data_IF_806339515789
#
_entry.id   IF_806339515789
#
_cell.length_a   1.000
_cell.length_b   1.000
_cell.length_c   1.000
_cell.angle_alpha   90.00
_cell.angle_beta   90.00
_cell.angle_gamma   90.00
#
_symmetry.space_group_name_H-M   'P 1'
#
loop_
_entity.id
_entity.type
_entity.pdbx_description
1 polymer ?
#
# COMPACT_ATOMS: atom_id res chain seq x y z
N UNK A 1 -21.30 -24.50 27.38
CA UNK A 1 -20.31 -23.80 26.78
C UNK A 1 -19.99 -22.92 27.50
N UNK A 2 -19.33 -22.88 28.31
CA UNK A 2 -18.93 -21.70 29.73
C UNK A 2 -17.39 -21.52 29.79
N UNK A 3 -16.68 -21.07 29.02
CA UNK A 3 -15.38 -20.72 29.14
C UNK A 3 -15.36 -19.48 28.38
N UNK A 4 -14.90 -18.32 29.13
CA UNK A 4 -14.57 -16.46 28.80
C UNK A 4 -13.86 -17.15 27.82
N UNK A 5 -12.53 -17.79 27.06
CA UNK A 5 -12.05 -17.96 25.85
C UNK A 5 -12.88 -17.47 24.72
N UNK A 6 -13.92 -18.30 24.12
CA UNK A 6 -14.91 -17.93 24.06
C UNK A 6 -15.21 -16.65 22.96
N UNK A 7 -14.96 -15.49 23.84
CA UNK A 7 -15.05 -13.90 23.35
C UNK A 7 -14.50 -12.97 23.30
N UNK A 8 -12.98 -13.36 23.17
CA UNK A 8 -12.42 -12.54 23.38
C UNK A 8 -11.74 -11.91 21.44
N UNK A 9 -11.51 -11.03 21.68
CA UNK A 9 -10.86 -10.75 20.31
C UNK A 9 -9.78 -11.24 20.10
N UNK A 10 -9.22 -12.42 21.11
CA UNK A 10 -7.98 -13.00 20.56
C UNK A 10 -8.11 -14.51 20.59
N UNK A 11 -9.31 -14.56 20.08
CA UNK A 11 -9.27 -16.56 19.50
C UNK A 11 -8.74 -16.99 18.60
N UNK A 12 -8.12 -18.37 19.15
CA UNK A 12 -7.28 -18.76 17.90
C UNK A 12 -7.61 -18.99 16.92
N UNK A 13 -9.32 -19.27 16.84
CA UNK A 13 -9.76 -19.65 15.51
C UNK A 13 -10.29 -18.42 14.84
N UNK A 14 -10.15 -17.08 15.22
CA UNK A 14 -10.76 -15.81 14.39
C UNK A 14 -11.68 -15.93 14.11
N UNK A 15 -12.81 -16.49 14.72
CA UNK A 15 -14.00 -16.43 14.39
C UNK A 15 -15.07 -15.08 14.90
N UNK A 16 -15.94 -14.60 14.12
CA UNK A 16 -16.65 -13.62 15.29
C UNK A 16 -17.66 -13.60 15.69
N UNK A 17 -18.57 -15.38 16.27
CA UNK A 17 -19.51 -15.28 16.98
C UNK A 17 -19.87 -14.45 17.86
N UNK A 18 -21.02 -13.77 17.94
CA UNK A 18 -21.67 -12.62 18.54
C UNK A 18 -21.10 -11.54 18.63
N UNK A 19 -20.24 -11.22 17.82
CA UNK A 19 -19.47 -9.87 17.55
C UNK A 19 -21.05 -9.05 17.04
N UNK A 20 -21.17 -6.99 16.99
CA UNK A 20 -21.32 -6.70 16.47
C UNK A 20 -21.13 -5.52 15.36
N UNK A 21 -21.29 -5.72 14.17
CA UNK A 21 -20.14 -5.30 13.62
C UNK A 21 -20.81 -4.35 12.37
N UNK A 22 -20.24 -3.26 11.94
CA UNK A 22 -20.93 -2.24 10.97
C UNK A 22 -20.30 -2.28 9.51
N UNK A 23 -20.87 -2.47 8.48
CA UNK A 23 -19.93 -2.02 7.52
C UNK A 23 -20.59 -1.19 6.44
N UNK A 24 -20.43 0.17 6.06
CA UNK A 24 -20.93 0.93 5.29
C UNK A 24 -20.35 0.92 4.07
N UNK A 25 -21.34 1.18 3.05
CA UNK A 25 -20.98 0.98 1.38
C UNK A 25 -21.83 -0.66 1.24
N UNK A 26 -22.32 -1.03 2.25
CA UNK A 26 -22.86 -2.67 2.24
C UNK A 26 -23.92 -2.88 0.67
N UNK A 27 -24.19 -1.77 0.31
CA UNK A 27 -24.53 -2.18 -1.09
C UNK A 27 -23.58 -2.53 -2.28
N UNK A 28 -22.43 -2.52 -2.46
CA UNK A 28 -21.08 -2.28 -2.81
C UNK A 28 -20.89 -3.77 -3.03
N UNK A 29 -20.04 -4.43 -4.09
CA UNK A 29 -19.51 -5.55 -4.59
C UNK A 29 -18.51 -5.92 -3.61
N UNK A 30 -17.82 -5.08 -2.63
CA UNK A 30 -16.70 -5.09 -2.01
C UNK A 30 -17.62 -5.03 -0.82
N UNK A 31 -18.22 -4.52 -0.71
CA UNK A 31 -19.25 -4.37 0.51
C UNK A 31 -20.35 -5.84 0.92
N UNK A 32 -20.49 -5.54 0.19
CA UNK A 32 -21.70 -7.22 0.09
C UNK A 32 -20.34 -8.35 0.87
N UNK A 33 -19.13 -8.84 0.17
CA UNK A 33 -18.35 -9.81 0.43
C UNK A 33 -17.81 -9.61 1.54
N UNK A 34 -17.10 -8.32 1.91
CA UNK A 34 -17.08 -7.90 3.69
C UNK A 34 -18.08 -8.69 4.21
N UNK A 35 -19.55 -8.28 4.26
CA UNK A 35 -20.63 -9.02 4.83
C UNK A 35 -20.73 -10.41 5.05
N UNK A 36 -20.69 -11.23 3.37
CA UNK A 36 -20.32 -12.34 3.49
C UNK A 36 -19.31 -12.89 4.59
N UNK A 37 -18.07 -12.60 4.85
CA UNK A 37 -16.95 -12.65 5.16
C UNK A 37 -17.59 -12.85 6.68
N UNK A 38 -17.46 -11.39 6.99
CA UNK A 38 -18.10 -11.44 8.78
C UNK A 38 -19.03 -12.00 8.75
N UNK A 39 -19.94 -12.50 8.12
CA UNK A 39 -20.95 -13.40 8.72
C UNK A 39 -20.71 -15.22 8.63
N UNK A 40 -19.92 -15.46 7.83
CA UNK A 40 -19.06 -16.95 7.42
C UNK A 40 -18.45 -17.17 8.73
N UNK A 41 -18.82 -17.38 10.15
CA UNK A 41 -18.48 -17.91 11.23
C UNK A 41 -17.65 -19.46 11.25
N UNK A 42 -18.76 -20.50 10.41
CA UNK A 42 -18.82 -21.22 10.36
C UNK A 42 -17.99 -22.17 8.87
N UNK A 43 -17.81 -21.61 7.98
CA UNK A 43 -17.31 -21.48 7.10
C UNK A 43 -16.95 -21.02 5.97
N UNK A 44 -15.88 -20.80 5.19
CA UNK A 44 -15.36 -19.55 4.49
C UNK A 44 -16.12 -19.61 3.49
N UNK A 45 -16.46 -18.18 2.75
CA UNK A 45 -17.07 -17.91 1.56
C UNK A 45 -16.80 -18.61 0.45
N UNK A 46 -17.69 -18.84 -0.52
CA UNK A 46 -17.43 -19.38 -1.80
C UNK A 46 -16.53 -18.63 -2.60
N UNK A 47 -15.71 -18.81 -3.45
CA UNK A 47 -14.54 -17.73 -4.20
C UNK A 47 -15.50 -17.69 -5.56
N UNK A 48 -16.81 -18.64 -5.67
CA UNK A 48 -17.36 -18.71 -7.34
C UNK A 48 -18.55 -18.17 -6.85
N UNK A 49 -18.95 -17.35 -6.36
CA UNK A 49 -20.51 -16.41 -6.37
C UNK A 49 -20.42 -14.89 -6.54
N UNK A 50 -21.06 -14.28 -7.72
CA UNK A 50 -20.44 -12.46 -7.19
C UNK A 50 -22.04 -12.11 -7.14
N UNK A 51 -23.16 -12.50 -6.92
CA UNK A 51 -24.65 -12.45 -7.11
C UNK A 51 -25.22 -12.68 -6.04
N UNK A 52 -25.06 -12.79 -4.80
CA UNK A 52 -25.90 -12.37 -3.69
C UNK A 52 -26.36 -11.45 -3.53
N UNK A 53 -27.77 -11.36 -3.44
CA UNK A 53 -28.77 -10.27 -2.61
C UNK A 53 -28.76 -10.07 -1.14
N UNK A 54 -28.66 -9.49 -0.27
CA UNK A 54 -28.97 -9.35 1.49
C UNK A 54 -29.31 -10.31 1.61
N UNK A 55 -30.82 -10.92 0.98
CA UNK A 55 -31.14 -11.74 1.06
C UNK A 55 -30.78 -12.96 1.17
N UNK A 56 -29.93 -13.02 0.51
CA UNK A 56 -29.24 -14.52 0.18
C UNK A 56 -28.13 -15.18 1.00
N UNK A 57 -27.49 -14.00 2.13
CA UNK A 57 -26.31 -14.14 2.58
C UNK A 57 -27.03 -14.29 3.72
N UNK A 58 -28.42 -13.89 4.41
CA UNK A 58 -29.05 -14.36 5.76
C UNK A 58 -29.33 -15.83 5.44
N UNK A 59 -29.54 -16.55 4.47
CA UNK A 59 -29.89 -17.65 4.15
C UNK A 59 -28.43 -19.11 3.85
N UNK A 60 -27.78 -18.54 3.56
CA UNK A 60 -26.34 -18.59 3.68
C UNK A 60 -25.46 -19.16 5.22
N UNK A 61 -26.27 -17.95 5.98
CA UNK A 61 -25.68 -18.09 7.31
C UNK A 61 -26.41 -17.58 7.93
N UNK A 62 -27.70 -18.73 8.60
CA UNK A 62 -29.02 -18.09 9.48
C UNK A 62 -28.44 -17.91 10.85
N UNK A 63 -27.06 -18.34 11.37
CA UNK A 63 -27.17 -17.89 13.14
C UNK A 63 -26.73 -15.98 12.64
N UNK A 64 -26.44 -15.69 11.66
CA UNK A 64 -26.41 -14.29 11.45
C UNK A 64 -26.99 -13.39 11.43
N UNK A 65 -27.71 -12.41 12.01
CA UNK A 65 -28.19 -11.46 12.05
C UNK A 65 -28.09 -10.27 11.09
N UNK A 66 -28.06 -10.28 9.39
CA UNK A 66 -28.35 -8.91 8.65
C UNK A 66 -28.89 -7.84 9.27
N UNK A 67 -28.73 -6.85 9.66
CA UNK A 67 -29.66 -5.52 9.66
C UNK A 67 -29.75 -4.45 8.90
N UNK A 68 -30.12 -4.26 7.58
CA UNK A 68 -30.05 -3.17 6.78
C UNK A 68 -30.74 -1.73 7.39
N UNK A 69 -29.88 -0.82 7.31
CA UNK A 69 -29.90 0.37 8.21
C UNK A 69 -29.39 1.68 6.95
N UNK A 70 -30.62 2.67 7.08
CA UNK A 70 -30.62 4.05 6.00
C UNK A 70 -29.31 4.89 6.92
N UNK A 71 -28.25 5.01 6.60
CA UNK A 71 -27.06 5.57 6.88
C UNK A 71 -26.42 6.61 6.07
N UNK A 72 -26.34 7.53 6.85
CA UNK A 72 -25.57 8.65 5.64
C UNK A 72 -24.28 8.86 6.14
N UNK A 73 -23.33 8.32 4.74
CA UNK A 73 -21.71 8.79 5.48
C UNK A 73 -21.14 10.24 6.07
N UNK A 74 -22.23 11.11 5.39
CA UNK A 74 -21.43 12.76 4.83
C UNK A 74 -21.82 13.20 6.26
N UNK A 75 -22.89 12.82 7.18
CA UNK A 75 -22.92 13.64 8.61
C UNK A 75 -22.99 12.74 9.99
N UNK A 76 -22.13 13.72 11.05
CA UNK A 76 -22.12 13.12 12.26
C UNK A 76 -23.20 12.76 12.78
N UNK A 77 -24.10 13.30 12.34
CA UNK A 77 -25.27 12.63 13.75
C UNK A 77 -25.79 11.38 12.99
N UNK A 78 -25.33 11.11 12.20
CA UNK A 78 -25.88 9.76 11.23
C UNK A 78 -24.96 8.78 11.74
N UNK A 79 -24.12 9.05 12.31
CA UNK A 79 -23.05 8.06 13.07
C UNK A 79 -23.19 7.80 14.75
N UNK A 80 -23.34 9.03 15.20
CA UNK A 80 -24.06 9.02 16.39
C UNK A 80 -25.24 8.20 16.78
N UNK A 81 -26.22 8.38 16.10
CA UNK A 81 -27.47 7.88 16.22
C UNK A 81 -27.57 6.21 15.69
N UNK A 82 -26.58 6.08 14.87
CA UNK A 82 -26.67 4.13 14.58
C UNK A 82 -25.50 3.76 15.71
N UNK A 83 -24.88 3.99 16.08
CA UNK A 83 -24.00 3.89 17.35
C UNK A 83 -25.19 4.12 18.39
N UNK A 84 -25.93 5.22 18.55
CA UNK A 84 -26.90 5.17 20.23
C UNK A 84 -27.46 3.54 20.32
N UNK A 85 -28.58 3.59 18.53
CA UNK A 85 -29.15 2.65 18.43
C UNK A 85 -28.78 0.59 18.29
N UNK A 86 -27.04 0.44 17.85
CA UNK A 86 -26.47 0.00 17.88
C UNK A 86 -26.51 -0.69 19.89
N UNK A 87 -26.22 0.10 20.17
CA UNK A 87 -26.00 0.31 21.94
C UNK A 87 -27.09 -0.28 22.51
N UNK A 88 -28.23 0.69 22.42
CA UNK A 88 -29.65 -0.04 22.86
C UNK A 88 -30.18 -1.09 22.09
N UNK A 89 -29.74 -1.98 21.13
CA UNK A 89 -30.56 -2.74 20.67
C UNK A 89 -29.72 -4.07 21.03
N UNK A 90 -28.09 -4.02 21.69
CA UNK A 90 -26.82 -5.04 21.11
C UNK A 90 -25.78 -5.07 22.67
N UNK A 91 -25.97 -3.51 23.12
CA UNK A 91 -25.46 -3.09 24.16
C UNK A 91 -23.97 -3.27 24.06
N UNK A 92 -23.58 -3.51 22.58
CA UNK A 92 -22.24 -3.80 21.74
C UNK A 92 -21.36 -3.09 20.78
N UNK A 93 -20.29 -2.95 20.25
CA UNK A 93 -20.02 -2.47 19.11
C UNK A 93 -18.86 -3.25 19.19
N UNK A 94 -18.08 -3.97 18.13
CA UNK A 94 -16.67 -4.64 18.07
C UNK A 94 -16.07 -4.43 16.84
N UNK A 95 -16.52 -4.26 15.74
CA UNK A 95 -15.80 -3.69 14.56
C UNK A 95 -16.78 -2.78 13.74
N UNK A 96 -15.74 -1.99 12.73
CA UNK A 96 -16.61 -1.35 11.96
C UNK A 96 -15.39 -0.89 11.03
N UNK A 97 -16.15 -1.28 9.80
CA UNK A 97 -15.81 -1.35 8.26
C UNK A 97 -16.43 -0.59 7.47
N UNK A 98 -15.24 1.08 7.56
CA UNK A 98 -15.62 2.15 6.28
C UNK A 98 -15.40 1.50 5.00
N UNK A 99 -16.00 0.88 4.67
CA UNK A 99 -16.43 0.73 2.99
C UNK A 99 -16.96 1.86 1.54
N UNK A 100 -16.53 2.33 1.06
CA UNK A 100 -16.84 3.66 0.03
C UNK A 100 -16.36 3.70 -1.35
N UNK A 101 -17.08 3.66 -2.35
CA UNK A 101 -16.61 3.55 -3.92
C UNK A 101 -17.12 5.20 -4.66
N UNK A 102 -16.57 5.95 -4.31
CA UNK A 102 -16.75 7.12 -5.81
C UNK A 102 -15.64 7.48 -6.15
N UNK A 103 -15.19 7.25 -7.39
CA UNK A 103 -13.92 7.83 -7.94
C UNK A 103 -14.05 9.30 -8.24
N UNK A 104 -15.00 9.43 -8.41
CA UNK A 104 -15.63 11.08 -9.11
C UNK A 104 -14.55 11.34 -10.53
N UNK A 105 -14.56 12.06 -11.03
CA UNK A 105 -14.25 12.60 -12.39
C UNK A 105 -12.94 12.28 -12.52
N UNK A 106 -12.19 11.56 -13.49
CA UNK A 106 -10.92 11.35 -14.38
C UNK A 106 -9.99 12.16 -14.41
N UNK A 107 -10.34 13.36 -14.70
CA UNK A 107 -9.73 14.53 -15.51
C UNK A 107 -9.74 15.89 -14.48
N UNK A 108 -8.61 16.25 -14.67
CA UNK A 108 -8.39 17.48 -13.52
C UNK A 108 -9.69 19.12 -14.50
N UNK A 109 -9.39 18.87 -15.44
CA UNK A 109 -10.27 19.93 -16.47
C UNK A 109 -11.83 19.70 -15.72
N UNK A 110 -12.12 18.30 -15.72
CA UNK A 110 -13.88 17.91 -15.04
C UNK A 110 -13.79 17.62 -13.77
N UNK A 111 -12.97 17.77 -12.91
CA UNK A 111 -12.61 18.03 -11.74
C UNK A 111 -13.55 19.42 -11.00
N UNK A 112 -14.73 19.14 -10.62
CA UNK A 112 -15.13 20.28 -9.45
C UNK A 112 -14.79 20.59 -8.29
N UNK A 113 -14.63 21.75 -7.65
CA UNK A 113 -15.07 21.62 -6.05
C UNK A 113 -15.40 20.47 -5.45
N UNK A 114 -16.76 20.81 -5.74
CA UNK A 114 -17.60 19.61 -5.62
C UNK A 114 -17.55 18.39 -5.40
N UNK A 115 -17.01 18.34 -6.81
CA UNK A 115 -16.12 17.00 -6.51
C UNK A 115 -15.75 15.96 -5.60
N UNK A 116 -14.60 16.69 -5.61
CA UNK A 116 -13.52 16.91 -4.44
C UNK A 116 -13.87 16.53 -3.04
N UNK A 117 -15.24 17.75 -2.67
CA UNK A 117 -15.90 17.42 -1.57
C UNK A 117 -16.29 16.21 -1.03
N UNK A 118 -17.12 15.44 -2.05
CA UNK A 118 -17.62 14.47 -2.27
C UNK A 118 -16.82 13.34 -2.08
N UNK A 119 -15.86 13.53 -2.40
CA UNK A 119 -14.60 12.49 -2.58
C UNK A 119 -14.15 12.50 -1.16
N UNK A 120 -14.11 13.43 -0.41
CA UNK A 120 -13.38 13.66 0.82
C UNK A 120 -14.32 13.28 1.83
N UNK A 121 -15.42 13.47 1.69
CA UNK A 121 -16.94 13.15 2.49
C UNK A 121 -17.04 11.16 2.51
N UNK A 122 -16.82 11.08 1.29
CA UNK A 122 -16.74 9.42 0.87
C UNK A 122 -15.72 8.70 1.63
N UNK A 123 -14.53 9.44 1.30
CA UNK A 123 -13.08 8.35 1.87
C UNK A 123 -12.43 8.60 3.08
N UNK A 124 -12.76 10.39 3.65
CA UNK A 124 -11.87 10.04 4.67
C UNK A 124 -12.72 10.87 5.96
N UNK A 125 -14.29 11.72 5.75
CA UNK A 125 -14.94 11.97 6.54
C UNK A 125 -15.70 10.94 7.67
N UNK A 126 -15.86 9.84 6.37
CA UNK A 126 -16.59 8.81 6.97
C UNK A 126 -15.90 7.92 8.01
N UNK A 127 -14.25 7.10 7.33
CA UNK A 127 -13.16 6.74 8.39
C UNK A 127 -13.15 8.11 9.68
N UNK A 128 -13.20 8.90 9.47
CA UNK A 128 -13.04 10.07 10.51
C UNK A 128 -14.16 10.35 11.40
N UNK A 129 -15.21 10.25 11.49
CA UNK A 129 -16.29 9.67 11.95
C UNK A 129 -16.28 8.26 13.05
N UNK A 130 -15.99 7.42 12.49
CA UNK A 130 -15.58 6.33 12.52
C UNK A 130 -14.70 6.03 13.82
N UNK A 131 -13.82 7.23 13.59
CA UNK A 131 -12.57 7.37 14.31
C UNK A 131 -13.31 8.06 15.57
N UNK A 132 -13.74 8.79 15.35
CA UNK A 132 -14.08 10.02 16.38
C UNK A 132 -14.89 9.03 17.74
N UNK A 133 -15.84 8.35 17.20
CA UNK A 133 -17.32 7.90 18.20
C UNK A 133 -16.91 6.38 18.46
N UNK A 134 -17.21 5.51 17.29
CA UNK A 134 -16.94 4.24 17.60
C UNK A 134 -15.94 3.40 18.89
N UNK A 135 -15.02 4.17 18.78
CA UNK A 135 -14.44 3.55 19.82
C UNK A 135 -14.68 3.50 21.60
N UNK A 136 -15.28 4.41 21.75
CA UNK A 136 -16.39 4.97 22.86
C UNK A 136 -17.31 3.59 23.40
N UNK A 137 -18.07 3.43 21.88
CA UNK A 137 -18.88 2.45 21.69
C UNK A 137 -18.12 0.93 21.91
N UNK A 138 -17.22 1.20 21.66
CA UNK A 138 -16.81 -0.32 21.40
C UNK A 138 -15.60 -0.65 22.78
N UNK A 139 -15.65 0.83 23.39
CA UNK A 139 -14.92 0.32 25.13
C UNK A 139 -16.10 0.01 25.81
N UNK A 140 -17.20 0.00 25.69
CA UNK A 140 -18.49 -0.49 26.87
C UNK A 140 -18.55 -1.90 26.70
N UNK A 141 -18.29 -2.45 27.99
CA UNK A 141 -18.47 -3.28 28.73
C UNK A 141 -20.00 -3.78 28.78
N UNK A 142 -20.19 -5.38 28.46
CA UNK A 142 -21.83 -5.84 28.45
C UNK A 142 -22.11 -6.85 29.23
N UNK A 143 -22.75 -6.90 30.06
CA UNK A 143 -22.63 -8.56 31.11
C UNK A 143 -23.80 -9.13 30.01
N UNK A 144 -23.20 -11.10 30.34
CA UNK A 144 -24.14 -11.86 29.57
C UNK A 144 -26.24 -11.38 30.36
N UNK A 145 -26.98 -11.35 28.99
CA UNK A 145 -28.46 -11.39 29.42
C UNK A 145 -28.96 -9.97 29.81
N UNK A 146 -28.29 -9.00 29.51
CA UNK A 146 -28.57 -7.38 29.85
C UNK A 146 -29.72 -7.25 28.36
N UNK A 147 -29.40 -7.55 27.09
CA UNK A 147 -30.01 -7.68 25.71
C UNK A 147 -30.42 -8.62 25.55
N UNK A 148 -31.36 -8.78 24.84
CA UNK A 148 -32.36 -10.37 24.60
C UNK A 148 -31.35 -11.21 23.61
N UNK A 149 -30.08 -10.50 22.43
CA UNK A 149 -29.23 -11.10 21.68
C UNK A 149 -27.84 -11.09 21.75
N UNK A 150 -27.53 -10.01 23.25
CA UNK A 150 -26.15 -9.65 23.31
C UNK A 150 -24.94 -10.87 24.00
N UNK A 151 -24.48 -11.04 23.57
CA UNK A 151 -22.85 -12.13 24.37
C UNK A 151 -22.28 -10.99 24.97
N UNK A 152 -21.84 -11.06 26.23
CA UNK A 152 -21.18 -10.59 27.28
C UNK A 152 -19.85 -10.36 26.61
N UNK A 153 -19.49 -8.63 26.88
CA UNK A 153 -18.19 -8.24 26.45
C UNK A 153 -17.68 -7.79 27.81
N UNK A 154 -16.54 -8.54 28.30
CA UNK A 154 -15.54 -8.31 29.42
C UNK A 154 -14.60 -7.93 29.29
N UNK A 155 -14.32 -7.19 27.86
CA UNK A 155 -12.80 -6.51 27.67
C UNK A 155 -13.04 -5.25 26.72
N UNK A 156 -12.08 -4.40 27.42
CA UNK A 156 -12.20 -3.31 25.75
C UNK A 156 -11.62 -3.82 24.78
N UNK A 157 -12.30 -3.67 23.72
CA UNK A 157 -11.77 -3.97 22.37
C UNK A 157 -12.40 -3.52 21.00
N UNK A 158 -11.59 -3.26 19.65
CA UNK A 158 -12.25 -2.76 18.91
C UNK A 158 -11.72 -2.96 17.73
N UNK A 159 -12.20 -2.95 16.50
CA UNK A 159 -11.48 -3.01 15.27
C UNK A 159 -12.10 -2.38 14.08
N UNK A 160 -11.18 -1.05 13.57
CA UNK A 160 -11.78 -0.05 12.60
C UNK A 160 -10.95 -0.78 11.35
N UNK A 161 -11.68 -0.65 10.22
CA UNK A 161 -10.87 -1.21 9.08
C UNK A 161 -11.72 0.07 8.03
N UNK A 162 -10.55 0.63 7.20
CA UNK A 162 -10.63 1.99 6.35
C UNK A 162 -10.46 1.02 5.10
N UNK A 163 -11.45 0.73 4.43
CA UNK A 163 -11.17 0.40 3.21
C UNK A 163 -11.01 1.66 1.95
N UNK A 164 -9.55 1.87 1.89
CA UNK A 164 -8.50 2.56 1.09
C UNK A 164 -8.64 2.12 -0.26
N UNK A 165 -7.26 2.96 -1.52
CA UNK A 165 -7.20 2.22 -2.58
C UNK A 165 -5.65 2.66 -2.50
N UNK A 166 -5.07 1.75 -3.40
CA UNK A 166 -3.44 2.16 -3.77
C UNK A 166 -3.49 3.62 -4.44
N UNK A 167 -4.29 4.15 -4.78
CA UNK A 167 -4.30 5.48 -4.35
C UNK A 167 -3.89 6.92 -3.96
N UNK A 168 -3.96 5.95 -2.62
CA UNK A 168 -3.26 6.22 -1.41
C UNK A 168 -1.91 5.95 -0.57
N UNK A 169 -1.13 5.74 -1.85
CA UNK A 169 -0.02 4.64 -1.87
C UNK A 169 1.22 5.50 -2.90
N UNK A 170 0.42 5.52 -4.15
CA UNK A 170 1.17 6.22 -5.23
C UNK A 170 0.34 7.06 -6.44
N UNK A 171 0.38 8.03 -7.06
CA UNK A 171 -0.36 8.63 -7.95
C UNK A 171 -0.51 7.73 -9.35
N UNK A 172 -1.52 8.36 -9.97
CA UNK A 172 -1.74 8.07 -11.52
C UNK A 172 -3.06 7.34 -11.80
N UNK A 173 -3.18 6.43 -10.69
CA UNK A 173 -4.70 5.34 -10.73
C UNK A 173 -5.83 6.05 -10.85
N UNK A 174 -6.45 7.38 -10.90
CA UNK A 174 -7.37 8.19 -11.43
C UNK A 174 -7.23 9.48 -11.68
N UNK A 175 -8.38 10.49 -11.54
CA UNK A 175 -8.53 11.68 -11.42
C UNK A 175 -7.82 12.44 -9.81
N UNK A 176 -7.58 13.90 -9.81
CA UNK A 176 -7.14 14.50 -8.65
C UNK A 176 -7.91 13.99 -7.37
N UNK A 177 -9.25 13.81 -7.62
CA UNK A 177 -10.45 13.83 -5.94
C UNK A 177 -10.06 12.84 -5.70
N UNK A 178 -9.90 11.47 -6.29
CA UNK A 178 -9.89 10.69 -5.38
C UNK A 178 -8.58 10.27 -5.16
N UNK A 179 -7.53 10.55 -5.72
CA UNK A 179 -5.98 10.37 -5.26
C UNK A 179 -6.06 11.23 -4.18
N UNK A 180 -6.15 12.21 -3.70
CA UNK A 180 -6.40 12.93 -2.89
C UNK A 180 -7.03 12.42 -1.28
N UNK A 181 -8.10 12.50 -1.83
CA UNK A 181 -9.75 11.45 -1.05
C UNK A 181 -8.74 10.24 -0.42
N UNK A 182 -8.19 9.70 -1.30
CA UNK A 182 -7.55 8.15 -0.76
C UNK A 182 -6.13 8.34 0.27
N UNK A 183 -5.27 9.38 -0.16
CA UNK A 183 -4.56 9.60 0.66
C UNK A 183 -5.01 10.26 2.12
N UNK A 184 -5.81 11.22 2.38
CA UNK A 184 -6.81 11.16 3.01
C UNK A 184 -6.97 10.57 4.10
N UNK A 185 -7.74 9.56 3.35
CA UNK A 185 -8.19 8.15 4.24
C UNK A 185 -7.28 7.38 5.29
N UNK A 186 -6.01 7.25 4.24
CA UNK A 186 -4.97 6.81 4.78
C UNK A 186 -4.58 7.52 6.02
N UNK A 187 -4.25 9.09 5.75
CA UNK A 187 -3.95 9.68 7.32
C UNK A 187 -5.46 9.60 8.10
N UNK A 188 -5.86 9.62 7.99
CA UNK A 188 -7.23 8.78 9.41
C UNK A 188 -6.65 7.94 10.23
N UNK A 189 -6.06 6.53 9.39
CA UNK A 189 -5.98 5.51 10.20
C UNK A 189 -4.28 5.60 10.74
N UNK A 190 -3.48 6.65 10.28
CA UNK A 190 -2.08 7.18 10.66
C UNK A 190 -2.19 8.09 11.82
N UNK A 191 -3.34 8.87 11.91
CA UNK A 191 -3.52 9.80 12.81
C UNK A 191 -3.83 9.08 14.20
N UNK A 192 -5.01 8.46 13.86
CA UNK A 192 -5.59 7.11 14.59
C UNK A 192 -4.95 6.04 15.21
N UNK A 193 -4.03 6.19 15.02
CA UNK A 193 -2.38 5.27 16.13
C UNK A 193 -2.34 5.61 17.73
N UNK A 194 -2.07 7.24 17.10
CA UNK A 194 -1.91 7.75 18.20
C UNK A 194 -2.88 8.38 19.40
N UNK A 195 -3.82 8.09 18.85
CA UNK A 195 -5.44 8.86 19.28
C UNK A 195 -5.52 7.86 19.88
N UNK A 196 -5.82 6.64 19.62
CA UNK A 196 -6.05 4.78 20.18
C UNK A 196 -5.78 4.64 20.88
N UNK A 197 -4.59 4.70 21.26
CA UNK A 197 -3.72 4.83 22.23
C UNK A 197 -4.12 3.96 23.55
N UNK A 198 -3.88 2.87 24.23
CA UNK A 198 -4.90 2.81 25.65
C UNK A 198 -6.11 2.08 25.41
N UNK A 199 -6.50 2.38 24.54
CA UNK A 199 -8.16 1.98 24.32
C UNK A 199 -8.29 0.35 23.44
N UNK A 200 -7.74 0.31 23.44
CA UNK A 200 -7.97 -1.89 23.09
C UNK A 200 -8.06 -1.78 21.91
N UNK A 201 -8.46 0.09 20.97
CA UNK A 201 -9.14 -0.53 19.49
C UNK A 201 -8.15 -0.48 18.46
N UNK A 202 -8.20 -1.12 17.39
CA UNK A 202 -7.00 -0.98 16.36
C UNK A 202 -7.68 -0.50 15.20
N UNK A 203 -7.00 0.20 14.46
CA UNK A 203 -7.08 1.13 13.03
C UNK A 203 -6.66 0.82 12.43
N UNK A 204 -7.05 -0.13 11.04
CA UNK A 204 -6.31 -0.54 9.76
C UNK A 204 -6.89 0.33 8.55
N UNK A 205 -5.92 0.01 7.51
CA UNK A 205 -6.04 0.44 5.90
C UNK A 205 -6.12 -0.73 5.14
N UNK A 206 -7.11 -0.88 4.40
CA UNK A 206 -6.89 -2.19 3.25
C UNK A 206 -6.77 -1.20 1.86
N UNK A 207 -5.98 -0.95 1.65
CA UNK A 207 -5.58 -0.72 0.12
C UNK A 207 -5.65 -1.15 -1.33
N UNK A 208 -7.18 -1.36 -1.86
CA UNK A 208 -7.44 -2.33 -2.99
C UNK A 208 -6.85 -1.66 -4.35
N UNK A 209 -6.34 -2.51 -4.71
CA UNK A 209 -6.36 -2.30 -6.13
C UNK A 209 -7.60 -2.62 -7.44
N UNK A 210 -6.72 -2.95 -8.30
CA UNK A 210 -7.58 -3.64 -9.34
C UNK A 210 -8.81 -4.50 -9.08
N UNK A 211 -10.14 -4.14 -8.95
CA UNK A 211 -10.85 -5.41 -8.59
C UNK A 211 -12.25 -6.04 -9.29
N UNK A 212 -12.23 -6.48 -10.09
CA UNK A 212 -13.74 -7.44 -11.11
C UNK A 212 -15.13 -6.97 -10.11
N UNK A 213 -16.02 -6.22 -10.67
CA UNK A 213 -17.07 -6.28 -10.04
C UNK A 213 -17.97 -6.29 -10.67
N UNK A 214 -17.77 -7.20 -11.72
CA UNK A 214 -18.76 -8.01 -12.48
C UNK A 214 -19.65 -7.36 -13.26
N UNK A 215 -19.31 -5.97 -13.46
CA UNK A 215 -19.98 -5.12 -14.49
C UNK A 215 -19.64 -5.70 -15.64
N UNK A 216 -20.29 -5.72 -16.85
CA UNK A 216 -20.37 -5.75 -18.30
C UNK A 216 -20.12 -4.51 -18.97
N UNK A 217 -19.16 -3.53 -18.92
CA UNK A 217 -18.83 -2.91 -19.31
C UNK A 217 -18.82 -2.78 -21.21
N UNK A 218 -20.13 -3.03 -21.75
CA UNK A 218 -20.01 -3.48 -23.34
C UNK A 218 -20.07 -1.64 -24.09
N UNK A 219 -18.54 -1.54 -24.09
CA UNK A 219 -18.49 -0.20 -24.97
C UNK A 219 -19.02 0.72 -24.68
N UNK A 220 -20.08 1.15 -24.11
CA UNK A 220 -21.20 2.00 -23.60
C UNK A 220 -21.11 2.40 -22.18
N UNK A 221 -19.96 3.50 -22.04
CA UNK A 221 -20.30 4.41 -20.65
C UNK A 221 -21.55 4.72 -20.47
N UNK A 222 -22.14 4.12 -19.79
CA UNK A 222 -23.52 4.30 -19.19
C UNK A 222 -23.60 5.65 -18.52
N UNK A 223 -23.93 7.05 -19.31
CA UNK A 223 -24.47 8.52 -18.98
C UNK A 223 -24.83 8.25 -17.49
N UNK A 224 -23.56 8.52 -16.45
CA UNK A 224 -24.41 8.62 -15.00
C UNK A 224 -23.55 7.53 -14.13
N UNK A 225 -22.85 6.33 -14.77
CA UNK A 225 -22.07 5.69 -13.82
C UNK A 225 -20.72 6.42 -14.28
N UNK A 226 -19.88 6.62 -14.82
CA UNK A 226 -18.66 7.08 -14.72
C UNK A 226 -17.87 7.89 -13.90
N UNK A 227 -18.10 7.86 -12.99
CA UNK A 227 -18.15 8.18 -11.46
C UNK A 227 -17.51 7.25 -10.25
N UNK A 228 -18.24 5.99 -10.64
CA UNK A 228 -17.86 4.89 -9.92
C UNK A 228 -17.51 3.99 -10.36
N UNK A 229 -17.03 3.43 -11.38
CA UNK A 229 -16.19 2.31 -11.75
C UNK A 229 -15.19 2.76 -13.19
N UNK A 230 -14.06 1.94 -13.15
CA UNK A 230 -13.15 2.33 -14.04
C UNK A 230 -13.36 2.19 -15.20
N UNK A 231 -12.92 2.60 -16.46
CA UNK A 231 -13.42 2.88 -17.85
C UNK A 231 -13.59 1.01 -18.27
N UNK A 232 -13.67 1.07 -19.49
CA UNK A 232 -13.71 -0.31 -19.70
C UNK A 232 -12.22 -0.84 -20.35
N UNK A 233 -11.62 0.37 -20.90
CA UNK A 233 -10.18 -0.20 -21.03
C UNK A 233 -9.24 -0.77 -20.03
N UNK A 234 -9.40 0.10 -19.26
CA UNK A 234 -8.51 -0.42 -18.16
C UNK A 234 -8.55 -1.66 -17.52
N UNK A 235 -10.22 -2.06 -17.93
CA UNK A 235 -10.37 -3.77 -17.20
C UNK A 235 -10.39 -4.54 -18.31
N UNK A 236 -9.65 -4.10 -19.74
CA UNK A 236 -9.33 -5.28 -20.25
C UNK A 236 -8.45 -6.14 -19.75
N UNK A 237 -8.23 -7.46 -20.50
CA UNK A 237 -7.46 -8.51 -20.15
C UNK A 237 -5.55 -7.98 -20.33
N UNK A 238 -5.51 -7.61 -21.42
CA UNK A 238 -4.17 -6.84 -22.05
C UNK A 238 -3.81 -6.17 -20.93
N UNK A 239 -4.60 -4.95 -20.59
CA UNK A 239 -4.14 -4.19 -19.68
C UNK A 239 -3.87 -4.81 -18.05
N UNK A 240 -4.37 -5.64 -17.71
CA UNK A 240 -4.37 -6.41 -16.46
C UNK A 240 -3.09 -7.33 -16.37
N UNK A 241 -2.64 -7.95 -17.57
CA UNK A 241 -1.41 -8.89 -17.94
C UNK A 241 -0.39 -7.64 -17.86
N UNK A 242 -0.44 -6.61 -18.52
CA UNK A 242 0.57 -5.36 -18.26
C UNK A 242 0.59 -5.13 -17.02
N UNK A 243 0.25 -4.95 -16.20
CA UNK A 243 -0.48 -3.74 -15.05
C UNK A 243 -0.63 -4.10 -13.89
N UNK A 244 -0.93 -5.44 -14.03
CA UNK A 244 -1.35 -5.99 -12.23
C UNK A 244 0.17 -7.74 -12.89
N UNK A 245 0.82 -7.75 -11.71
CA UNK A 245 1.53 -8.59 -11.42
C UNK A 245 1.15 -10.11 -11.27
N UNK A 246 -0.12 -10.41 -10.69
CA UNK A 246 -0.76 -11.37 -10.53
C UNK A 246 -1.51 -11.85 -12.54
N UNK A 247 -1.27 -10.66 -13.01
CA UNK A 247 -2.16 -10.51 -14.26
C UNK A 247 -3.54 -10.50 -14.72
N UNK A 248 -4.31 -10.25 -13.65
CA UNK A 248 -5.88 -10.28 -13.47
C UNK A 248 -6.31 -9.06 -12.38
N UNK A 249 -7.39 -8.83 -12.33
CA UNK A 249 -7.94 -8.13 -11.39
C UNK A 249 -8.53 -8.70 -9.99
N UNK A 250 -8.37 -8.39 -9.15
CA UNK A 250 -8.83 -8.97 -8.08
C UNK A 250 -10.51 -9.45 -7.89
N UNK A 251 -10.73 -10.30 -6.88
CA UNK A 251 -11.71 -10.03 -7.11
C UNK A 251 -12.20 -10.00 -5.43
N UNK A 252 -14.03 -9.08 -4.78
CA UNK A 252 -14.27 -8.74 -3.85
C UNK A 252 -14.09 -9.70 -2.75
N UNK A 253 -13.87 -10.84 -2.68
CA UNK A 253 -14.13 -12.22 -1.79
C UNK A 253 -12.76 -11.99 -1.69
N UNK A 254 -11.36 -11.77 -2.76
CA UNK A 254 -10.16 -11.63 -2.01
C UNK A 254 -10.08 -10.62 -0.90
N UNK A 255 -10.33 -9.31 -1.45
CA UNK A 255 -10.36 -8.17 -0.32
C UNK A 255 -11.31 -8.42 0.76
N UNK A 256 -12.10 -8.92 0.60
CA UNK A 256 -12.97 -9.18 2.25
C UNK A 256 -12.25 -10.26 2.94
N UNK A 257 -11.52 -11.11 2.64
CA UNK A 257 -11.07 -12.11 3.46
C UNK A 257 -9.69 -11.06 4.44
N UNK A 258 -8.84 -10.00 3.78
CA UNK A 258 -8.17 -9.38 4.24
C UNK A 258 -8.82 -8.44 5.59
N UNK A 259 -10.33 -7.87 5.04
CA UNK A 259 -10.90 -7.21 6.03
C UNK A 259 -11.29 -7.88 7.23
N UNK A 260 -11.95 -9.25 7.09
CA UNK A 260 -11.74 -9.96 8.12
C UNK A 260 -10.65 -10.29 8.89
N UNK A 261 -9.55 -10.48 8.33
CA UNK A 261 -8.81 -10.60 9.15
C UNK A 261 -8.25 -10.01 9.80
N UNK A 262 -8.47 -8.39 8.92
CA UNK A 262 -8.15 -7.45 10.13
C UNK A 262 -9.08 -6.94 11.35
N UNK A 263 -10.61 -7.39 10.77
CA UNK A 263 -11.28 -7.62 12.11
C UNK A 263 -11.14 -8.83 13.14
N UNK A 264 -10.81 -9.57 13.00
CA UNK A 264 -10.56 -10.55 13.38
C UNK A 264 -9.12 -10.42 14.88
N UNK A 265 -9.29 -11.71 15.75
CA UNK A 265 -8.20 -12.07 16.50
C UNK A 265 -6.74 -11.70 15.35
N UNK A 266 -6.51 -12.36 14.78
CA UNK A 266 -5.60 -12.73 14.22
C UNK A 266 -4.61 -11.80 13.42
N UNK A 267 -5.53 -10.92 13.72
CA UNK A 267 -4.64 -9.19 13.62
C UNK A 267 -4.52 -8.46 14.99
N UNK A 268 -4.35 -9.16 15.82
CA UNK A 268 -3.94 -8.81 17.37
C UNK A 268 -3.05 -7.60 17.68
N UNK A 269 -2.26 -7.58 16.64
CA UNK A 269 -0.78 -7.06 17.38
C UNK A 269 -0.77 -5.89 15.79
N UNK A 270 -1.51 -5.56 15.18
CA UNK A 270 -1.76 -4.96 13.61
C UNK A 270 -3.18 -4.00 14.46
N UNK A 271 -1.37 -2.42 13.82
CA UNK A 271 -2.51 -1.00 13.82
C UNK A 271 -1.66 -0.38 13.84
N UNK A 272 -2.47 0.60 12.70
CA UNK A 272 -1.89 1.50 11.93
C UNK A 272 -1.50 1.30 10.48
N UNK A 273 -1.69 -0.09 9.51
CA UNK A 273 -1.20 -0.64 8.96
C UNK A 273 -1.61 -0.36 7.76
N UNK A 274 -0.96 -0.36 6.75
CA UNK A 274 -1.98 -0.58 5.25
C UNK A 274 -1.44 -1.78 4.58
N UNK A 275 -2.48 -2.55 4.58
CA UNK A 275 -2.13 -3.83 3.90
C UNK A 275 -2.81 -3.73 2.30
N UNK A 276 -1.84 -3.49 1.15
CA UNK A 276 -2.21 -3.60 -0.11
C UNK A 276 -2.87 -5.05 -1.07
N UNK A 277 -3.59 -4.66 -1.39
CA UNK A 277 -4.68 -5.91 -1.96
C UNK A 277 -4.66 -6.15 -3.46
N UNK A 278 -3.41 -5.64 -4.30
CA UNK A 278 -3.69 -5.14 -6.16
C UNK A 278 -3.11 -6.50 -6.80
N UNK A 279 -2.85 -7.14 -6.40
CA UNK A 279 -2.00 -8.54 -7.44
C UNK A 279 -0.72 -8.27 -8.02
N UNK A 280 0.34 -6.94 -6.91
CA UNK A 280 1.43 -6.76 -7.51
C UNK A 280 1.37 -5.47 -8.45
N UNK A 281 0.16 -4.65 -8.47
CA UNK A 281 0.18 -3.35 -9.38
C UNK A 281 1.19 -2.35 -8.73
N UNK A 282 1.11 -2.34 -7.63
CA UNK A 282 1.68 -0.89 -7.04
C UNK A 282 3.16 -0.58 -7.23
N UNK A 283 3.85 -2.08 -7.57
CA UNK A 283 5.54 -2.05 -7.93
C UNK A 283 5.57 -1.96 -9.92
N UNK A 284 5.38 -0.85 -10.22
CA UNK A 284 4.82 -1.16 -11.75
C UNK A 284 6.68 -1.48 -12.26
N UNK A 285 6.38 -2.31 -13.46
CA UNK A 285 7.45 -2.38 -14.30
C UNK A 285 7.00 -2.24 -15.28
N UNK A 286 7.92 -0.94 -15.92
CA UNK A 286 7.83 -0.54 -17.02
C UNK A 286 8.37 -0.86 -18.19
N UNK A 287 8.46 -0.91 -19.20
CA UNK A 287 9.17 -1.14 -20.47
C UNK A 287 10.01 -0.44 -21.03
N UNK A 288 11.13 -0.88 -21.16
CA UNK A 288 12.63 -0.36 -21.54
C UNK A 288 12.39 -0.22 -23.41
N UNK A 289 11.36 -0.58 -23.83
CA UNK A 289 11.44 -0.99 -25.10
C UNK A 289 9.87 0.12 -25.14
N UNK A 290 9.31 0.49 -24.35
CA UNK A 290 8.33 1.39 -24.97
C UNK A 290 8.88 3.00 -24.89
N UNK A 291 8.74 4.03 -25.54
CA UNK A 291 9.28 5.32 -25.69
C UNK A 291 8.64 5.85 -24.66
N UNK A 292 7.29 5.86 -24.55
CA UNK A 292 6.39 6.68 -23.45
C UNK A 292 6.84 6.78 -22.49
N UNK A 293 7.05 5.12 -21.55
CA UNK A 293 7.66 4.64 -20.29
C UNK A 293 8.91 5.37 -20.17
N UNK A 294 10.01 5.29 -20.87
CA UNK A 294 10.68 6.08 -21.10
C UNK A 294 11.07 7.31 -20.59
N UNK A 295 10.00 8.07 -21.71
CA UNK A 295 10.01 9.48 -21.60
C UNK A 295 9.41 10.00 -20.16
N UNK A 296 8.47 8.98 -20.12
CA UNK A 296 7.48 9.66 -18.55
C UNK A 296 8.87 9.56 -17.62
N UNK A 297 9.37 8.84 -17.15
CA UNK A 297 10.45 8.05 -16.64
C UNK A 297 11.60 9.76 -16.52
N UNK A 298 11.89 9.46 -17.61
CA UNK A 298 13.05 10.85 -17.97
C UNK A 298 12.53 12.00 -17.05
N UNK A 299 11.54 12.71 -17.75
CA UNK A 299 10.25 13.48 -17.19
C UNK A 299 10.40 13.62 -15.68
N UNK A 300 9.78 12.29 -14.98
CA UNK A 300 9.72 12.59 -13.78
C UNK A 300 11.20 12.34 -12.74
N UNK A 301 12.12 11.92 -13.48
CA UNK A 301 13.65 11.61 -12.64
C UNK A 301 14.52 13.06 -12.67
N UNK A 302 14.08 13.82 -13.58
CA UNK A 302 15.40 15.34 -14.47
C UNK A 302 16.32 14.31 -15.24
N UNK A 303 15.97 13.41 -15.75
CA UNK A 303 16.94 12.43 -16.55
C UNK A 303 16.88 12.81 -18.40
N UNK A 304 17.24 13.12 -19.38
CA UNK A 304 17.02 13.01 -20.89
C UNK A 304 16.92 11.36 -21.29
N UNK A 305 16.45 11.27 -22.04
CA UNK A 305 16.23 9.94 -22.73
C UNK A 305 17.86 9.27 -23.25
N UNK A 306 19.09 9.56 -23.48
CA UNK A 306 20.26 10.12 -23.88
C UNK A 306 20.85 9.37 -22.33
N UNK A 307 20.51 9.98 -21.55
CA UNK A 307 21.13 9.58 -19.76
C UNK A 307 20.72 8.06 -19.53
N UNK A 308 19.18 7.97 -19.76
CA UNK A 308 18.59 6.54 -19.51
C UNK A 308 19.28 5.77 -20.29
N UNK A 309 19.39 5.60 -21.20
CA UNK A 309 19.79 4.77 -22.81
C UNK A 309 21.01 4.01 -21.96
N UNK A 310 21.95 5.62 -21.92
CA UNK A 310 23.51 4.95 -21.02
C UNK A 310 23.54 4.63 -20.29
N UNK A 311 22.25 4.78 -19.12
CA UNK A 311 22.42 4.09 -17.77
C UNK A 311 22.00 2.26 -17.79
N UNK A 312 21.17 2.19 -18.67
CA UNK A 312 20.36 0.91 -18.90
C UNK A 312 21.66 0.01 -19.56
N UNK A 313 21.85 0.56 -20.49
CA UNK A 313 23.27 -0.16 -21.82
C UNK A 313 24.56 -0.33 -21.22
N UNK A 314 24.98 0.52 -19.83
CA UNK A 314 26.00 0.63 -19.42
C UNK A 314 25.80 -0.44 -18.39
N UNK A 315 24.58 -0.31 -17.51
CA UNK A 315 24.30 -1.63 -16.14
C UNK A 315 24.22 -2.86 -16.83
N UNK A 316 23.47 -3.22 -17.87
CA UNK A 316 22.93 -4.40 -18.41
C UNK A 316 24.64 -5.28 -19.15
N UNK A 317 25.53 -4.29 -19.89
CA UNK A 317 26.74 -4.93 -20.43
C UNK A 317 27.75 -5.41 -19.09
N UNK A 318 27.64 -4.34 -18.12
CA UNK A 318 28.45 -4.65 -16.73
C UNK A 318 28.54 -5.94 -16.53
N UNK A 319 27.11 -6.75 -16.39
CA UNK A 319 27.14 -8.20 -15.84
C UNK A 319 28.07 -8.96 -16.61
N UNK A 320 28.54 -8.65 -17.56
CA UNK A 320 29.26 -9.56 -17.89
C UNK A 320 30.99 -9.91 -17.35
N UNK A 321 30.98 -8.64 -16.25
CA UNK A 321 32.03 -8.53 -15.86
C UNK A 321 32.23 -9.49 -14.50
N UNK A 322 31.48 -10.02 -13.95
CA UNK A 322 30.25 -10.40 -12.32
C UNK A 322 31.43 -11.60 -12.92
N UNK A 323 32.07 -11.52 -11.10
CA UNK A 323 32.62 -12.55 -10.26
C UNK A 323 31.52 -13.35 -9.79
N UNK A 324 30.83 -14.21 -10.42
CA UNK A 324 29.96 -15.15 -9.39
C UNK A 324 29.81 -16.66 -9.84
N UNK A 325 30.59 -17.49 -9.48
CA UNK A 325 30.91 -18.88 -9.43
C UNK A 325 30.16 -19.52 -8.87
N UNK A 326 29.46 -19.05 -7.64
CA UNK A 326 28.58 -19.90 -6.71
C UNK A 326 27.78 -19.70 -7.03
N UNK A 327 26.61 -18.68 -7.15
CA UNK A 327 25.38 -18.65 -7.30
C UNK A 327 24.78 -18.09 -8.90
N UNK A 328 25.56 -17.84 -9.30
CA UNK A 328 25.66 -17.70 -11.18
C UNK A 328 24.96 -16.53 -11.25
N UNK A 329 24.44 -15.94 -10.29
CA UNK A 329 23.53 -14.43 -10.30
C UNK A 329 24.29 -13.20 -10.61
N UNK A 330 24.56 -12.91 -12.19
CA UNK A 330 25.09 -12.05 -12.10
C UNK A 330 24.45 -10.41 -12.48
N UNK A 331 25.11 -9.57 -11.76
CA UNK A 331 24.04 -8.12 -11.47
C UNK A 331 25.51 -6.74 -12.04
N UNK A 332 25.13 -6.46 -12.92
CA UNK A 332 26.14 -5.42 -13.40
C UNK A 332 25.21 -3.51 -13.09
N UNK A 333 26.08 -2.97 -12.55
CA UNK A 333 25.82 -1.35 -11.97
C UNK A 333 26.82 -0.51 -12.93
N UNK A 334 25.36 0.90 -13.28
CA UNK A 334 25.80 1.99 -13.55
C UNK A 334 25.51 3.40 -12.75
N UNK A 335 26.51 4.33 -12.27
CA UNK A 335 26.37 5.50 -11.93
C UNK A 335 26.35 6.46 -12.71
N UNK A 336 25.68 7.75 -12.95
CA UNK A 336 26.02 8.60 -13.87
C UNK A 336 26.18 9.57 -12.51
N UNK A 337 26.92 10.24 -12.78
CA UNK A 337 27.40 12.14 -11.76
C UNK A 337 26.52 13.12 -12.37
N UNK A 338 27.08 14.22 -11.17
CA UNK A 338 26.22 15.42 -11.81
C UNK A 338 27.04 16.33 -12.84
N UNK A 339 28.61 15.79 -12.93
CA UNK A 339 29.18 16.11 -13.86
C UNK A 339 28.57 15.41 -15.30
N UNK A 340 28.18 14.45 -15.55
CA UNK A 340 27.95 13.46 -16.73
C UNK A 340 29.42 12.65 -17.02
N UNK A 341 29.54 12.18 -16.22
CA UNK A 341 30.43 10.84 -16.02
C UNK A 341 30.04 9.71 -15.99
N UNK A 342 30.18 8.61 -16.40
CA UNK A 342 29.54 7.40 -16.43
C UNK A 342 30.59 6.51 -15.47
N UNK A 343 30.30 5.87 -14.12
CA UNK A 343 31.11 4.53 -13.51
C UNK A 343 30.44 3.35 -13.85
N UNK A 344 31.24 2.64 -13.91
CA UNK A 344 30.47 0.84 -13.99
C UNK A 344 31.07 0.16 -13.09
N UNK A 345 30.34 -1.40 -12.88
CA UNK A 345 30.92 -1.91 -12.21
C UNK A 345 29.81 -3.34 -11.79
N UNK A 346 30.37 -4.47 -11.36
CA UNK A 346 29.86 -6.07 -11.39
C UNK A 346 29.68 -6.56 -9.81
N UNK A 347 29.17 -7.33 -9.45
CA UNK A 347 29.38 -8.12 -8.47
C UNK A 347 30.32 -9.39 -8.50
N UNK A 348 31.28 -9.24 -6.82
CA UNK A 348 32.06 -9.92 -7.25
C UNK A 348 31.93 -10.80 -5.73
N UNK A 349 31.65 -11.97 -5.93
CA UNK A 349 31.58 -13.03 -4.94
C UNK A 349 32.69 -13.80 -4.31
N UNK A 350 32.29 -14.28 -2.89
CA UNK A 350 33.84 -14.85 -2.66
C UNK A 350 33.55 -16.04 -1.75
N UNK A 351 34.37 -17.05 -1.64
CA UNK A 351 33.84 -18.06 -1.10
C UNK A 351 33.27 -18.51 0.43
N UNK A 352 34.51 -17.10 1.30
CA UNK A 352 33.51 -16.54 2.47
C UNK A 352 32.17 -15.64 2.16
N UNK A 353 31.35 -16.06 2.04
CA UNK A 353 30.02 -14.83 1.23
C UNK A 353 29.87 -14.04 2.22
N UNK A 354 30.14 -13.72 3.63
CA UNK A 354 29.89 -12.06 4.28
C UNK A 354 30.10 -11.28 3.54
N UNK A 355 32.07 -11.18 2.39
CA UNK A 355 33.03 -10.60 1.94
C UNK A 355 32.51 -10.43 0.87
N UNK A 356 31.66 -11.16 0.24
CA UNK A 356 31.02 -10.93 -0.74
C UNK A 356 30.37 -9.46 -1.18
N UNK A 357 30.84 -8.86 -2.44
CA UNK A 357 30.56 -7.16 -3.02
C UNK A 357 29.95 -7.25 -3.91
N UNK A 358 28.60 -6.63 -3.64
CA UNK A 358 27.21 -6.56 -4.64
C UNK A 358 27.92 -5.38 -5.77
N UNK A 359 27.52 -5.32 -7.13
CA UNK A 359 27.85 -4.39 -7.75
C UNK A 359 27.72 -2.89 -7.68
N UNK A 360 26.57 -2.62 -7.11
CA UNK A 360 26.39 -1.04 -5.85
C UNK A 360 27.84 -0.53 -5.56
N UNK A 361 27.81 -1.52 -4.71
CA UNK A 361 29.17 -1.29 -3.58
C UNK A 361 30.92 -1.53 -4.76
N UNK A 362 30.75 -2.11 -5.56
CA UNK A 362 32.07 -2.04 -6.61
C UNK A 362 31.92 -0.74 -7.11
N UNK A 363 30.44 -0.60 -8.22
CA UNK A 363 30.64 0.89 -8.78
C UNK A 363 30.99 2.25 -7.97
N UNK A 364 29.96 2.34 -6.37
CA UNK A 364 30.49 3.57 -5.81
C UNK A 364 31.75 3.58 -5.13
N UNK A 365 32.69 2.47 -4.73
CA UNK A 365 33.51 2.21 -3.98
C UNK A 365 35.16 2.93 -5.56
N UNK A 366 34.14 2.37 -6.85
CA UNK A 366 34.80 3.19 -7.78
C UNK A 366 34.84 4.32 -7.96
N UNK A 367 33.76 4.95 -8.31
CA UNK A 367 33.17 6.49 -8.23
C UNK A 367 33.75 7.65 -6.94
N UNK A 368 34.27 6.65 -5.58
CA UNK A 368 34.26 7.33 -4.52
C UNK A 368 35.74 8.04 -4.60
N UNK A 369 36.58 7.00 -5.04
CA UNK A 369 38.00 6.87 -5.08
C UNK A 369 38.34 7.86 -6.67
N UNK A 370 37.75 7.80 -7.55
CA UNK A 370 37.98 8.74 -8.71
C UNK A 370 37.69 10.10 -7.87
N UNK A 371 37.43 10.66 -6.48
CA UNK A 371 36.81 11.69 -6.29
C UNK A 371 35.58 12.16 -6.55
N UNK A 372 34.71 11.67 -7.72
CA UNK A 372 33.35 12.06 -8.40
C UNK A 372 32.47 11.94 -6.95
N UNK A 373 32.37 12.07 -5.83
CA UNK A 373 31.29 12.40 -4.66
C UNK A 373 31.78 13.67 -4.40
N UNK A 374 32.47 14.65 -5.14
CA UNK A 374 32.63 16.22 -4.19
C UNK A 374 32.54 16.72 -6.02
N UNK A 375 32.07 16.54 -7.22
CA UNK A 375 31.71 17.08 -8.19
C UNK A 375 30.48 18.27 -7.95
N UNK A 376 30.71 19.17 -8.24
CA UNK A 376 29.40 20.30 -7.95
C UNK A 376 28.34 20.89 -6.93
N UNK A 377 29.62 20.64 -5.76
CA UNK A 377 29.50 20.89 -4.33
C UNK A 377 29.49 22.20 -4.26
N UNK A 378 28.62 23.68 -5.01
CA UNK A 378 28.90 24.32 -4.71
C UNK A 378 28.54 25.26 -3.13
N UNK A 379 27.89 24.15 -2.39
CA UNK A 379 27.13 24.80 -1.11
C UNK A 379 27.25 24.00 0.33
N UNK A 380 27.69 22.68 0.21
CA UNK A 380 27.60 22.06 1.36
C UNK A 380 28.81 21.92 2.12
N UNK A 381 28.97 22.77 3.15
CA UNK A 381 30.18 23.05 4.19
C UNK A 381 30.67 21.69 4.55
N UNK A 382 30.19 20.32 4.10
CA UNK A 382 29.87 19.25 5.29
C UNK A 382 30.84 17.95 4.28
N UNK A 383 31.28 18.29 2.90
CA UNK A 383 32.57 17.62 1.93
C UNK A 383 31.94 16.23 2.04
N UNK A 384 30.60 16.03 2.20
CA UNK A 384 30.20 14.61 2.37
C UNK A 384 29.00 13.80 1.08
N UNK A 385 29.35 14.12 -0.05
CA UNK A 385 28.35 13.26 -1.07
C UNK A 385 27.57 14.74 -1.71
N UNK A 386 26.95 14.04 -2.73
CA UNK A 386 25.90 15.12 -3.71
C UNK A 386 26.57 14.99 -5.41
N UNK A 387 27.92 14.01 -5.39
CA UNK A 387 27.96 14.12 -7.07
C UNK A 387 27.23 13.30 -7.51
N UNK A 388 26.55 12.64 -7.43
CA UNK A 388 25.81 12.05 -8.34
C UNK A 388 24.44 11.91 -8.49
N UNK A 389 23.79 11.65 -9.60
CA UNK A 389 22.53 11.75 -10.37
C UNK A 389 21.88 10.89 -10.17
N UNK A 390 22.10 9.47 -10.54
CA UNK A 390 21.42 8.55 -10.87
C UNK A 390 22.26 7.11 -11.20
N UNK A 391 21.75 6.32 -10.30
CA UNK A 391 22.35 4.89 -10.44
C UNK A 391 20.91 4.08 -11.02
N UNK A 392 21.97 2.57 -11.99
CA UNK A 392 21.09 1.84 -12.35
C UNK A 392 21.53 0.75 -12.15
N UNK A 393 21.03 -0.25 -12.30
CA UNK A 393 21.49 -1.85 -11.63
C UNK A 393 20.47 -2.64 -12.58
N UNK A 394 21.33 -3.16 -13.14
CA UNK A 394 20.45 -4.54 -13.90
C UNK A 394 20.98 -6.07 -13.86
N UNK A 395 19.99 -6.49 -13.60
CA UNK A 395 19.93 -8.35 -13.61
C UNK A 395 19.68 -9.62 -14.37
N UNK A 396 19.63 -10.74 -14.58
CA UNK A 396 19.07 -11.55 -15.67
C UNK A 396 17.87 -12.09 -15.22
N UNK A 397 17.05 -11.78 -14.14
CA UNK A 397 15.45 -11.92 -14.12
C UNK A 397 14.91 -10.84 -14.39
N UNK A 398 13.44 -11.19 -14.19
CA UNK A 398 12.17 -10.71 -14.28
C UNK A 398 11.71 -10.98 -13.18
N UNK A 399 10.94 -10.34 -12.72
CA UNK A 399 11.18 -9.16 -12.51
C UNK A 399 12.29 -7.96 -11.99
N UNK A 400 12.78 -7.17 -11.97
CA UNK A 400 13.98 -6.77 -11.80
C UNK A 400 14.34 -6.67 -10.10
N UNK A 401 15.45 -7.07 -10.04
CA UNK A 401 15.86 -6.87 -8.64
C UNK A 401 16.31 -5.95 -8.02
N UNK A 402 15.74 -5.68 -6.63
CA UNK A 402 16.27 -4.34 -5.95
C UNK A 402 17.63 -4.49 -5.14
N UNK A 403 18.23 -3.25 -4.98
CA UNK A 403 19.94 -3.66 -4.29
C UNK A 403 19.48 -4.25 -3.15
N UNK A 404 20.53 -4.97 -2.51
CA UNK A 404 19.84 -5.40 -0.97
C UNK A 404 20.10 -4.56 -0.17
N UNK A 405 20.02 -4.39 1.09
CA UNK A 405 20.19 -3.67 2.43
C UNK A 405 21.60 -3.00 2.63
N UNK A 406 22.51 -3.48 2.28
CA UNK A 406 23.71 -3.41 3.26
C UNK A 406 24.07 -2.09 1.18
N UNK A 407 23.53 -2.36 0.51
CA UNK A 407 23.84 -1.63 -0.96
C UNK A 407 23.56 -0.25 -0.45
N UNK A 408 21.94 -0.29 -0.18
CA UNK A 408 21.05 0.89 0.02
C UNK A 408 21.62 1.52 1.18
N UNK A 409 22.29 1.05 2.00
CA UNK A 409 22.98 1.92 3.11
C UNK A 409 24.10 2.32 2.77
N UNK A 410 25.05 1.77 2.02
CA UNK A 410 25.77 2.28 1.15
C UNK A 410 25.70 3.84 0.44
N UNK A 411 24.69 3.27 -0.37
CA UNK A 411 24.30 4.33 -1.33
C UNK A 411 23.53 5.98 -0.56
N UNK A 412 23.12 5.47 0.54
CA UNK A 412 22.80 6.50 1.68
C UNK A 412 23.85 7.60 1.90
N UNK A 413 24.99 6.98 1.56
CA UNK A 413 26.04 7.54 2.50
C UNK A 413 27.19 8.81 1.52
N UNK A 414 26.59 8.50 0.05
CA UNK A 414 26.91 9.08 -0.77
C UNK A 414 25.55 9.66 -1.91
N UNK A 415 24.83 9.53 -1.44
CA UNK A 415 23.23 9.65 -2.38
C UNK A 415 22.21 10.50 -1.60
N UNK A 416 21.44 11.66 -2.46
CA UNK A 416 20.61 11.86 -1.83
C UNK A 416 19.44 10.93 -1.78
N UNK A 417 18.28 11.64 -0.67
CA UNK A 417 17.47 10.63 -0.31
C UNK A 417 16.05 10.84 -1.56
N UNK A 418 16.76 11.94 -2.59
CA UNK A 418 15.85 11.99 -3.88
C UNK A 418 16.75 11.03 -5.19
N UNK A 419 17.86 10.71 -4.68
CA UNK A 419 18.20 9.95 -6.08
C UNK A 419 17.58 8.83 -6.51
N UNK A 420 17.19 8.82 -8.02
CA UNK A 420 16.58 7.49 -8.48
C UNK A 420 17.38 6.47 -8.59
N UNK A 421 17.02 5.22 -8.39
CA UNK A 421 17.62 4.03 -8.52
C UNK A 421 16.60 3.40 -9.44
N UNK A 422 17.30 2.84 -10.82
CA UNK A 422 16.63 2.64 -11.65
C UNK A 422 17.23 1.18 -11.93
N UNK A 423 15.95 0.08 -11.80
CA UNK A 423 16.87 -1.14 -12.04
C UNK A 423 15.80 -1.86 -13.24
N UNK A 424 16.47 -2.61 -14.12
CA UNK A 424 16.55 -3.38 -15.10
C UNK A 424 16.22 -4.67 -15.05
N UNK A 425 15.57 -5.60 -15.57
CA UNK A 425 15.57 -7.15 -15.39
C UNK A 425 16.09 -7.45 -17.08
N UNK A 426 16.06 -9.30 -17.02
CA UNK A 426 16.68 -9.38 -18.38
C UNK A 426 15.08 -9.90 -19.09
N UNK A 427 14.49 -8.59 -19.26
CA UNK A 427 13.40 -9.08 -20.53
C UNK A 427 12.86 -7.53 -20.84
N UNK A 428 13.71 -6.62 -20.66
CA UNK A 428 13.58 -5.03 -21.09
C UNK A 428 13.17 -4.48 -20.21
N UNK A 429 12.13 -5.28 -19.03
CA UNK A 429 11.51 -4.24 -18.15
C UNK A 429 12.44 -3.44 -17.18
N UNK A 430 11.90 -2.92 -16.42
CA UNK A 430 12.22 -2.12 -15.69
C UNK A 430 11.66 -1.03 -14.35
N UNK A 431 12.29 -1.15 -13.31
CA UNK A 431 11.78 -0.44 -12.37
C UNK A 431 12.22 1.10 -11.61
N UNK A 432 12.10 1.75 -11.29
CA UNK A 432 12.64 3.44 -10.55
C UNK A 432 12.03 3.25 -9.31
N UNK A 433 12.77 3.67 -8.08
CA UNK A 433 12.79 4.31 -6.96
C UNK A 433 13.27 4.83 -6.17
N UNK A 434 13.56 5.93 -5.58
CA UNK A 434 13.75 6.67 -5.14
C UNK A 434 14.92 6.01 -3.94
N UNK A 435 15.98 7.00 -3.28
CA UNK A 435 16.30 6.23 -1.94
C UNK A 435 15.78 6.10 -1.07
N UNK A 436 15.05 6.85 -0.98
CA UNK A 436 13.99 6.82 0.11
C UNK A 436 12.91 5.85 0.19
N UNK A 437 12.71 5.67 -0.62
CA UNK A 437 11.54 4.76 -0.98
C UNK A 437 12.40 2.97 -0.76
N UNK A 438 13.29 2.85 -0.94
CA UNK A 438 14.30 1.48 -0.69
C UNK A 438 14.89 1.60 0.72
N UNK A 439 14.87 2.46 0.80
CA UNK A 439 15.43 2.98 2.69
C UNK A 439 14.80 3.49 3.02
N UNK A 440 13.50 3.84 3.87
CA UNK A 440 13.17 4.62 4.70
C UNK A 440 13.42 4.47 5.80
N UNK A 441 13.75 5.77 6.80
CA UNK A 441 13.48 6.31 8.01
C UNK A 441 15.54 5.85 7.91
N UNK A 442 16.26 5.79 6.82
CA UNK A 442 17.73 5.59 6.78
C UNK A 442 18.43 6.79 7.79
N UNK A 443 19.77 6.72 8.22
CA UNK A 443 20.42 7.51 8.70
C UNK A 443 21.44 7.55 7.93
N UNK A 444 22.09 9.10 7.84
CA UNK A 444 23.37 9.61 6.90
C UNK A 444 24.11 9.90 7.50
N UNK A 445 25.44 10.35 7.26
CA UNK A 445 26.42 11.50 7.58
C UNK A 445 25.76 12.72 8.86
N UNK A 446 24.66 13.00 8.68
CA UNK A 446 24.00 14.16 9.40
C UNK A 446 23.69 13.52 10.87
N UNK A 447 23.23 12.15 10.74
CA UNK A 447 23.50 11.58 12.57
C UNK A 447 24.49 11.31 13.11
N UNK A 448 25.48 11.48 12.34
CA UNK A 448 26.84 10.86 13.14
C UNK A 448 28.02 12.07 13.90
N UNK A 449 27.36 13.39 14.09
CA UNK A 449 27.67 14.74 14.45
C UNK A 449 28.61 15.29 13.78
N UNK A 450 29.57 16.55 13.75
CA UNK A 450 30.61 17.18 12.56
C UNK A 450 32.02 16.01 13.72
N UNK A 451 32.69 15.73 12.96
CA UNK A 451 34.34 15.13 13.61
C UNK A 451 34.45 16.43 14.09
N UNK A 452 35.76 16.04 15.78
CA UNK A 452 35.97 16.78 16.69
C UNK A 452 37.32 17.25 15.76
N UNK A 453 37.53 18.48 15.27
CA UNK A 453 38.68 19.68 14.24
C UNK A 453 39.95 19.32 15.52
N UNK A 454 40.01 19.00 16.72
CA UNK A 454 41.07 18.67 17.11
C UNK A 454 41.67 16.98 17.04
N UNK A 455 40.43 16.64 16.58
CA UNK A 455 41.13 14.97 16.67
C UNK A 455 42.14 14.80 15.63
N UNK A 456 43.35 14.03 15.43
CA UNK A 456 44.24 13.73 14.25
C UNK A 456 43.99 13.03 13.41
N UNK A 457 44.04 12.92 12.16
CA UNK A 457 44.03 11.92 11.02
C UNK A 457 44.92 11.01 11.48
N UNK A 458 44.48 9.59 11.99
CA UNK A 458 44.80 8.85 11.66
C UNK A 458 45.70 8.14 11.46
#
# INVERSE_FOLDING_TARGET
>A
MDSTEDFSPYRQDGKLYGFVCVVTGASQPVGQAIIEELAACDSPPSLKSFNASLDSISTVHPNTKIVPYPFSTTTEDSTLALIDEILASFGRLDVWVCNSALLGPASIYDTSPQDLIKCFEAHALAPFFALKHAPAAMGKLTERGTYPNAVGKQQRYGSIVVMGSVAGTYGGCWGPSYTMAAHAALGVVRSGVAVLKGTGVRVNCVSVGQVDVGVELQGNDVKGMNSQFPPASLQEKDAQQKTIGLERAGRPQEVARVAGFLASGFSSYITGANLVVDGGASVPVYSASSEADVTATCNAYSLSYLEFTHLRDKSASSKALAYCPYSKFRVGCALLTKGGEYVTGANIENASYPVTTCAERVTLGKAVVEGYHHQNNDNSNDGKGGGFKAIAVATDISPPASPCGMCRQFIREFCDLETPIIMFDGQDGYSVLKLKELLPLSFGPEALGAPDPNKPAQ
#
